data_IF_634841961881
#
_entry.id   IF_634841961881
#
_cell.length_a   1.000
_cell.length_b   1.000
_cell.length_c   1.000
_cell.angle_alpha   90.00
_cell.angle_beta   90.00
_cell.angle_gamma   90.00
#
_symmetry.space_group_name_H-M   'P 1'
#
loop_
_entity.id
_entity.type
_entity.pdbx_description
1 polymer ?
#
# COMPACT_ATOMS: atom_id res chain seq x y z
N UNK A 1 19.40 17.18 -0.12
CA UNK A 1 17.74 17.10 -0.28
C UNK A 1 17.65 16.44 1.53
N UNK A 2 16.15 17.19 1.92
CA UNK A 2 15.85 16.89 3.10
C UNK A 2 14.67 15.94 3.14
N UNK A 3 14.48 14.85 3.24
CA UNK A 3 13.33 14.16 3.48
C UNK A 3 12.54 14.73 4.75
N UNK A 4 11.68 13.99 4.56
CA UNK A 4 10.22 14.33 5.68
C UNK A 4 9.57 13.35 5.99
N UNK A 5 9.57 12.61 7.42
CA UNK A 5 9.17 11.73 8.14
C UNK A 5 7.57 12.07 7.88
N UNK A 6 6.43 11.27 7.91
CA UNK A 6 5.50 11.30 8.25
C UNK A 6 5.06 10.09 8.74
N UNK A 7 4.34 10.24 10.11
CA UNK A 7 4.18 9.24 10.79
C UNK A 7 3.05 8.20 10.55
N UNK A 8 2.68 7.23 10.94
CA UNK A 8 0.98 7.01 10.99
C UNK A 8 1.35 4.82 10.75
N UNK A 9 0.25 4.86 10.14
CA UNK A 9 -0.29 2.80 10.36
C UNK A 9 -0.30 2.51 8.57
N UNK A 10 -0.35 0.81 8.63
CA UNK A 10 -0.27 0.59 7.35
C UNK A 10 -1.97 -0.06 7.34
N UNK A 11 -2.43 -0.07 6.58
CA UNK A 11 -3.91 -0.92 6.08
C UNK A 11 -4.46 -1.99 5.12
N UNK A 12 -4.45 -3.30 5.25
CA UNK A 12 -5.13 -3.50 4.36
C UNK A 12 -6.47 -4.35 4.31
N UNK A 13 -7.18 -4.00 4.93
CA UNK A 13 -8.68 -4.38 5.26
C UNK A 13 -9.14 -3.86 4.05
N UNK A 14 -10.15 -4.48 3.60
CA UNK A 14 -10.95 -3.56 2.35
C UNK A 14 -10.24 -3.38 1.23
N UNK A 15 -9.08 -3.45 1.02
CA UNK A 15 -7.88 -2.96 -0.23
C UNK A 15 -7.43 -4.60 -0.88
N UNK A 16 -7.00 -4.17 -1.84
CA UNK A 16 -5.99 -5.13 -2.84
C UNK A 16 -4.87 -4.95 -3.13
N UNK A 17 -3.85 -5.29 -1.93
CA UNK A 17 -2.67 -4.77 -2.29
C UNK A 17 -1.56 -5.11 -3.00
N UNK A 18 -0.58 -5.02 -4.06
CA UNK A 18 0.49 -5.83 -4.71
C UNK A 18 1.67 -5.99 -3.75
N UNK A 19 2.57 -6.68 -4.44
CA UNK A 19 3.47 -7.27 -3.49
C UNK A 19 4.62 -5.55 -3.62
N UNK A 20 3.92 -4.37 -3.86
CA UNK A 20 4.89 -3.22 -3.82
C UNK A 20 4.16 -2.23 -2.92
N UNK A 21 2.92 -2.66 -2.88
CA UNK A 21 1.84 -1.69 -2.53
C UNK A 21 0.68 -1.79 -0.93
N UNK A 22 0.75 -0.47 -0.34
CA UNK A 22 0.00 -0.70 0.67
C UNK A 22 -0.60 0.74 0.79
N UNK A 23 -1.99 0.78 1.66
CA UNK A 23 -2.68 1.53 2.42
C UNK A 23 -1.81 2.21 3.54
N UNK A 24 -1.56 3.69 3.38
CA UNK A 24 -1.20 4.50 4.84
C UNK A 24 -1.86 5.12 4.78
N UNK A 25 -2.15 5.60 6.44
CA UNK A 25 -2.71 6.55 7.34
C UNK A 25 -2.00 7.27 8.61
N UNK A 26 -1.69 8.50 8.13
CA UNK A 26 -0.96 9.59 8.67
C UNK A 26 -1.68 9.95 10.25
N UNK A 27 -0.80 9.66 10.87
CA UNK A 27 -1.29 10.28 12.26
C UNK A 27 -1.84 11.13 12.41
N UNK A 28 -1.46 12.48 11.54
CA UNK A 28 -1.78 13.63 11.34
C UNK A 28 -1.91 14.09 9.80
N UNK A 29 -3.24 14.58 9.83
CA UNK A 29 -3.91 14.64 7.91
C UNK A 29 -2.81 15.78 7.95
N UNK A 30 -2.83 16.30 8.71
CA UNK A 30 -1.95 18.20 8.12
C UNK A 30 -0.59 18.01 7.48
N UNK A 31 0.03 16.85 7.72
CA UNK A 31 1.65 16.48 6.91
C UNK A 31 1.35 16.41 5.58
N UNK A 32 0.37 16.01 5.30
CA UNK A 32 0.41 15.71 4.16
C UNK A 32 0.68 17.36 2.97
N UNK A 33 0.32 18.07 3.32
CA UNK A 33 0.02 19.67 3.09
C UNK A 33 2.17 20.09 2.73
N UNK A 34 2.70 19.41 3.70
CA UNK A 34 4.11 19.71 4.06
C UNK A 34 5.01 19.25 2.95
N UNK A 35 4.49 18.18 1.98
CA UNK A 35 5.36 17.95 0.67
C UNK A 35 4.99 18.83 -0.50
N UNK A 36 6.10 19.04 -1.09
CA UNK A 36 6.28 19.87 -2.14
C UNK A 36 5.49 18.76 -3.68
N UNK A 37 5.00 19.49 -4.45
CA UNK A 37 4.95 18.91 -5.73
C UNK A 37 3.63 18.39 -5.44
N UNK A 38 3.11 17.01 -6.58
CA UNK A 38 1.73 16.77 -6.78
C UNK A 38 0.64 16.09 -5.13
N UNK A 39 -0.18 17.04 -5.17
CA UNK A 39 -1.28 16.36 -3.98
C UNK A 39 -1.29 15.18 -4.14
N UNK A 40 -1.28 14.54 -2.61
CA UNK A 40 -1.53 13.50 -2.23
C UNK A 40 -3.20 13.03 -2.20
N UNK A 41 -3.28 12.28 -3.40
CA UNK A 41 -4.84 12.06 -3.21
C UNK A 41 -5.20 10.90 -1.46
N UNK A 42 -6.39 11.34 -1.00
CA UNK A 42 -7.02 10.67 -0.13
C UNK A 42 -7.91 10.28 -0.38
N UNK A 43 -8.40 9.11 0.45
CA UNK A 43 -9.20 8.35 0.16
C UNK A 43 -10.53 8.81 1.62
N UNK A 44 -12.19 8.22 1.20
CA UNK A 44 -12.55 8.63 2.68
C UNK A 44 -12.50 8.02 3.89
N UNK A 45 -11.46 7.29 3.77
CA UNK A 45 -10.59 7.09 5.26
C UNK A 45 -9.24 7.41 5.76
N UNK A 46 -9.71 8.82 4.59
CA UNK A 46 -8.08 9.12 4.89
C UNK A 46 -6.70 8.32 4.53
N UNK A 47 -6.94 7.57 3.51
CA UNK A 47 -5.55 7.24 3.29
C UNK A 47 -4.76 7.17 1.91
N UNK A 48 -3.65 7.08 2.39
CA UNK A 48 -2.79 7.81 1.00
C UNK A 48 -2.36 6.03 0.32
N UNK A 49 -2.50 6.01 -1.14
CA UNK A 49 -1.93 4.34 -1.81
C UNK A 49 -0.38 5.08 -1.71
N UNK A 50 0.48 4.17 -1.30
CA UNK A 50 2.11 4.03 -0.83
C UNK A 50 2.51 2.75 -2.07
N UNK A 51 3.21 3.41 -2.73
CA UNK A 51 4.43 2.06 -3.41
C UNK A 51 6.07 2.49 -2.78
N UNK A 52 6.27 1.28 -3.17
CA UNK A 52 7.80 1.05 -2.49
C UNK A 52 8.70 1.58 -3.65
N UNK A 53 9.40 2.56 -3.48
CA UNK A 53 10.64 3.15 -4.19
C UNK A 53 11.96 2.00 -4.73
N UNK A 54 11.66 1.94 -6.32
CA UNK A 54 12.89 0.69 -6.83
C UNK A 54 12.63 -0.49 -6.43
N UNK A 55 11.34 -1.03 -6.61
CA UNK A 55 10.65 -2.30 -6.44
C UNK A 55 9.34 -2.46 -7.22
N UNK A 56 9.04 -3.25 -8.24
CA UNK A 56 8.48 -3.23 -9.52
C UNK A 56 7.73 -4.60 -9.14
N UNK A 57 6.54 -5.08 -8.53
CA UNK A 57 5.88 -6.17 -7.96
C UNK A 57 4.48 -7.25 -9.29
N UNK A 58 4.36 -7.62 -9.05
CA UNK A 58 3.15 -8.60 -10.07
C UNK A 58 1.97 -8.16 -9.73
N UNK A 59 1.32 -7.67 -10.75
CA UNK A 59 0.07 -7.34 -10.31
C UNK A 59 -1.01 -8.13 -10.39
N UNK A 60 -1.68 -8.32 -8.64
CA UNK A 60 -2.78 -9.28 -8.59
C UNK A 60 -4.28 -8.89 -8.99
N UNK A 61 -4.49 -7.49 -9.68
CA UNK A 61 -5.41 -7.54 -10.00
C UNK A 61 -5.53 -5.71 -10.97
N UNK A 62 -5.90 -6.55 -12.29
CA UNK A 62 -5.65 -5.01 -13.22
C UNK A 62 -6.91 -5.00 -13.87
N UNK A 63 -8.11 -4.24 -13.85
CA UNK A 63 -9.41 -4.55 -14.59
C UNK A 63 -9.66 -6.00 -14.62
N UNK A 64 -10.03 -7.11 -15.63
CA UNK A 64 -10.42 -8.41 -15.59
C UNK A 64 -9.26 -9.01 -15.53
N UNK A 65 -7.78 -8.52 -15.66
CA UNK A 65 -6.75 -9.71 -15.45
C UNK A 65 -5.86 -9.41 -14.73
N UNK A 66 -4.78 -10.60 -14.13
CA UNK A 66 -3.62 -10.25 -13.78
C UNK A 66 -2.29 -11.19 -13.82
N UNK A 67 -1.54 -10.67 -13.31
CA UNK A 67 -0.13 -11.27 -13.48
C UNK A 67 -0.21 -12.99 -13.13
N UNK A 68 1.01 -13.87 -13.39
CA UNK A 68 1.13 -14.54 -12.25
C UNK A 68 0.64 -14.89 -10.86
N UNK A 69 -0.70 -15.48 -10.68
CA UNK A 69 -0.89 -15.21 -9.50
C UNK A 69 -0.46 -15.66 -8.19
N UNK A 70 0.04 -17.10 -8.57
CA UNK A 70 1.25 -17.61 -7.22
C UNK A 70 2.01 -16.63 -7.11
N UNK A 71 3.05 -16.08 -8.22
CA UNK A 71 4.13 -15.02 -7.85
C UNK A 71 3.50 -13.77 -7.08
N UNK A 72 2.68 -13.06 -7.89
CA UNK A 72 1.91 -11.67 -7.40
C UNK A 72 1.69 -12.03 -6.29
N UNK A 73 0.83 -13.06 -5.70
CA UNK A 73 0.45 -13.30 -4.18
C UNK A 73 1.55 -13.40 -2.89
N UNK A 74 2.85 -14.58 -3.48
CA UNK A 74 3.69 -14.60 -2.80
C UNK A 74 4.19 -13.42 -2.45
N UNK A 75 4.89 -12.07 -3.54
CA UNK A 75 4.92 -10.67 -3.26
C UNK A 75 4.24 -10.33 -1.99
N UNK A 76 2.96 -10.06 -1.93
CA UNK A 76 1.84 -9.79 -1.66
C UNK A 76 2.19 -9.77 0.00
N UNK A 77 2.27 -11.32 -0.13
CA UNK A 77 2.25 -11.99 1.65
C UNK A 77 3.93 -11.70 2.25
N UNK A 78 4.71 -11.48 1.28
CA UNK A 78 6.18 -11.18 1.78
C UNK A 78 6.32 -10.08 2.12
N UNK A 79 5.63 -8.76 1.02
CA UNK A 79 5.38 -7.23 2.05
C UNK A 79 4.82 -7.26 3.29
N UNK A 80 3.44 -8.12 3.44
CA UNK A 80 3.14 -7.74 4.50
C UNK A 80 4.10 -8.52 6.29
N UNK A 81 4.82 -10.12 5.72
CA UNK A 81 5.73 -10.58 6.62
C UNK A 81 6.29 -9.73 7.34
N UNK A 82 7.11 -8.66 6.28
CA UNK A 82 8.24 -7.67 6.43
C UNK A 82 7.66 -6.48 7.63
N UNK A 83 5.87 -6.19 6.73
CA UNK A 83 5.77 -4.86 8.05
C UNK A 83 5.34 -6.07 8.91
N UNK A 84 5.19 -6.83 9.53
CA UNK A 84 4.54 -7.60 10.43
C UNK A 84 2.96 -8.04 10.66
N UNK A 85 2.67 -7.67 9.93
CA UNK A 85 0.97 -8.10 9.28
C UNK A 85 1.03 -9.23 9.76
N UNK A 86 -0.45 -9.91 10.21
CA UNK A 86 -0.50 -11.14 10.78
C UNK A 86 -1.79 -11.59 10.41
N UNK A 87 -1.97 -12.90 10.61
CA UNK A 87 -3.55 -13.75 10.56
C UNK A 87 -4.81 -13.07 9.72
N UNK A 88 -3.91 -12.80 7.97
CA UNK A 88 -4.71 -12.61 7.27
C UNK A 88 -5.47 -13.32 7.11
N UNK A 89 -6.79 -12.80 6.60
CA UNK A 89 -7.60 -13.66 6.06
C UNK A 89 -8.43 -12.89 4.69
N UNK A 90 -8.49 -13.32 3.41
CA UNK A 90 -8.78 -13.03 2.87
C UNK A 90 -10.24 -13.24 2.14
N UNK A 91 -11.19 -11.84 1.71
CA UNK A 91 -12.46 -11.84 1.45
C UNK A 91 -12.63 -13.04 -0.07
N UNK A 92 -13.86 -14.08 0.21
CA UNK A 92 -13.63 -15.33 -1.06
C UNK A 92 -14.23 -14.33 -2.06
N UNK A 93 -12.85 -14.57 -3.03
CA UNK A 93 -13.28 -14.19 -4.05
C UNK A 93 -14.59 -14.76 -5.24
#
# INVERSE_FOLDING_TARGET
MSFKVIKGTFHIVGYSPDGDSIRFKADDVSRWDSLRGRKVKLNSKNHAQLRIEAIDTLETHYKKEHQPRKFANSATDYLFKLMGIKNIVWNAT
#
